data_IF_246059211135
#
_entry.id   IF_246059211135
#
_cell.length_a   1.000
_cell.length_b   1.000
_cell.length_c   1.000
_cell.angle_alpha   90.00
_cell.angle_beta   90.00
_cell.angle_gamma   90.00
#
_symmetry.space_group_name_H-M   'P 1'
#
loop_
_entity.id
_entity.type
_entity.pdbx_description
1 polymer ?
#
# COMPACT_ATOMS: atom_id res chain seq x y z
N UNK A 1 -26.10 -10.63 -13.98
CA UNK A 1 -25.86 -9.29 -14.83
C UNK A 1 -24.32 -9.50 -15.28
N UNK A 2 -24.34 -8.40 -16.30
CA UNK A 2 -23.42 -8.42 -17.38
C UNK A 2 -22.50 -6.92 -17.20
N UNK A 3 -21.37 -7.29 -17.33
CA UNK A 3 -20.59 -6.47 -17.77
C UNK A 3 -21.01 -5.40 -18.65
N UNK A 4 -21.30 -3.53 -18.63
CA UNK A 4 -21.86 -2.89 -19.51
C UNK A 4 -20.35 -2.24 -20.34
N UNK A 5 -19.81 -1.54 -19.58
CA UNK A 5 -18.82 -0.84 -19.64
C UNK A 5 -17.75 -0.37 -18.38
N UNK A 6 -16.50 0.21 -18.96
CA UNK A 6 -15.39 0.19 -18.32
C UNK A 6 -15.01 1.90 -18.14
N UNK A 7 -14.95 2.58 -17.12
CA UNK A 7 -14.42 4.23 -17.49
C UNK A 7 -13.63 3.99 -16.76
N UNK A 8 -12.53 4.61 -16.85
CA UNK A 8 -10.72 5.29 -16.64
C UNK A 8 -11.05 6.33 -16.03
N UNK A 9 -10.67 7.02 -14.77
CA UNK A 9 -10.08 8.68 -14.70
C UNK A 9 -9.08 8.59 -14.07
N UNK A 10 -8.29 9.12 -14.14
CA UNK A 10 -6.98 9.63 -13.38
C UNK A 10 -7.32 11.03 -12.30
N UNK A 11 -7.21 10.96 -11.17
CA UNK A 11 -7.03 12.35 -10.33
C UNK A 11 -6.06 12.59 -10.15
N UNK A 12 -5.64 13.71 -10.07
CA UNK A 12 -4.25 13.97 -9.50
C UNK A 12 -4.36 15.69 -8.41
N UNK A 13 -3.73 15.62 -7.30
CA UNK A 13 -4.41 16.79 -6.24
C UNK A 13 -3.31 17.39 -6.04
N UNK A 14 -2.47 18.54 -5.78
CA UNK A 14 -1.22 19.19 -5.53
C UNK A 14 -0.57 18.79 -4.07
N UNK A 15 0.67 18.52 -4.16
CA UNK A 15 0.85 18.20 -2.21
C UNK A 15 1.43 19.30 -2.22
N UNK A 16 1.18 20.15 -0.67
CA UNK A 16 2.15 21.25 -0.75
C UNK A 16 3.60 21.11 -0.46
N UNK A 17 3.85 19.73 0.34
CA UNK A 17 4.92 19.79 -0.10
C UNK A 17 5.51 18.00 -0.35
N UNK A 18 6.24 18.34 -1.10
CA UNK A 18 6.88 16.74 -1.68
C UNK A 18 7.29 15.83 -0.34
N UNK A 19 6.61 14.76 -0.24
CA UNK A 19 6.88 13.48 0.44
C UNK A 19 8.09 12.51 0.19
N UNK A 20 8.61 12.11 1.03
CA UNK A 20 9.92 11.11 0.69
C UNK A 20 10.05 10.13 1.71
N UNK A 21 10.17 8.32 1.10
CA UNK A 21 10.86 7.34 2.28
C UNK A 21 12.09 7.12 1.55
N UNK A 22 12.74 5.67 1.88
CA UNK A 22 13.96 5.37 1.88
C UNK A 22 14.39 4.92 0.29
N UNK A 23 13.60 5.22 -0.51
CA UNK A 23 13.76 4.92 -1.70
C UNK A 23 13.27 5.72 -2.97
N UNK A 24 12.13 6.29 -2.75
CA UNK A 24 11.32 7.43 -3.67
C UNK A 24 11.22 8.63 -2.81
N UNK A 25 11.24 9.84 -3.75
CA UNK A 25 10.32 11.16 -3.69
C UNK A 25 9.00 10.59 -4.31
N UNK A 26 7.81 11.57 -3.64
CA UNK A 26 6.54 11.19 -4.07
C UNK A 26 6.24 12.82 -4.09
N UNK A 27 5.71 13.31 -5.14
CA UNK A 27 5.36 15.19 -5.69
C UNK A 27 3.48 14.93 -5.25
N UNK A 28 2.83 15.65 -6.36
CA UNK A 28 1.67 15.18 -6.22
C UNK A 28 0.83 13.97 -5.70
N UNK A 29 -0.38 14.18 -5.13
CA UNK A 29 -0.96 12.51 -4.97
C UNK A 29 -1.54 12.53 -6.35
N UNK A 30 -1.69 11.23 -6.66
CA UNK A 30 -2.24 10.37 -8.22
C UNK A 30 -3.36 9.58 -7.79
N UNK A 31 -4.41 9.18 -8.53
CA UNK A 31 -5.20 8.45 -8.51
C UNK A 31 -5.78 7.23 -8.99
N UNK A 32 -5.84 6.18 -9.96
CA UNK A 32 -6.61 6.01 -10.84
C UNK A 32 -7.60 5.43 -10.22
N UNK A 33 -9.33 6.30 -10.66
CA UNK A 33 -10.49 4.84 -10.48
C UNK A 33 -10.60 4.43 -11.35
N UNK A 34 -11.26 3.22 -11.49
CA UNK A 34 -11.55 2.52 -12.27
C UNK A 34 -13.47 1.72 -11.62
N UNK A 35 -14.19 2.43 -13.09
CA UNK A 35 -15.69 2.01 -12.81
C UNK A 35 -15.81 0.77 -13.69
N UNK A 36 -16.85 -0.20 -12.96
CA UNK A 36 -17.40 -1.05 -13.96
C UNK A 36 -18.30 -0.54 -14.12
N UNK A 37 -19.18 -0.77 -15.18
CA UNK A 37 -20.75 -0.43 -15.20
C UNK A 37 -21.21 -1.96 -15.63
N UNK A 38 -22.21 -1.73 -14.77
CA UNK A 38 -23.07 -3.34 -15.51
C UNK A 38 -24.65 -3.01 -16.50
N UNK A 39 -25.06 -4.42 -16.93
CA UNK A 39 -26.77 -3.99 -17.51
C UNK A 39 -27.83 -3.25 -16.60
N UNK A 40 -27.67 -3.67 -15.40
CA UNK A 40 -28.81 -3.68 -14.01
C UNK A 40 -28.68 -1.94 -13.34
N UNK A 41 -27.19 -1.03 -14.12
CA UNK A 41 -27.19 -0.04 -13.91
C UNK A 41 -26.45 0.21 -12.51
N UNK A 42 -25.77 -0.79 -11.53
CA UNK A 42 -25.17 -1.29 -10.72
C UNK A 42 -23.87 -0.61 -11.08
N UNK A 43 -22.60 -0.43 -10.03
CA UNK A 43 -21.15 0.26 -10.71
C UNK A 43 -20.55 0.13 -9.62
N UNK A 44 -18.93 -1.58 -9.81
CA UNK A 44 -18.06 -1.16 -8.92
C UNK A 44 -16.73 -0.33 -9.36
N UNK A 45 -16.37 -0.11 -8.08
CA UNK A 45 -15.44 0.67 -7.80
C UNK A 45 -14.05 -0.01 -7.80
N UNK A 46 -13.27 0.20 -8.12
CA UNK A 46 -11.31 -0.25 -8.05
C UNK A 46 -10.88 0.84 -8.10
N UNK A 47 -9.38 0.86 -7.56
CA UNK A 47 -8.45 1.74 -7.98
C UNK A 47 -7.22 1.34 -7.73
N UNK A 48 -6.29 2.29 -7.99
CA UNK A 48 -4.81 2.16 -7.70
C UNK A 48 -4.33 3.68 -7.78
N UNK A 49 -3.12 3.55 -6.89
CA UNK A 49 -2.56 4.72 -6.41
C UNK A 49 -2.89 5.29 -4.79
N UNK A 50 -2.76 6.50 -4.94
CA UNK A 50 -2.93 7.42 -3.77
C UNK A 50 -2.17 7.92 -3.57
N UNK A 51 -1.98 8.68 -1.88
CA UNK A 51 -1.41 9.14 -0.92
C UNK A 51 0.03 9.06 -1.29
N UNK A 52 0.68 8.00 -1.74
CA UNK A 52 2.32 8.07 -2.02
C UNK A 52 2.82 7.11 -3.20
N UNK A 53 2.03 7.62 -4.42
CA UNK A 53 2.07 6.86 -5.16
C UNK A 53 1.86 8.14 -6.91
N UNK A 54 3.21 8.86 -6.48
CA UNK A 54 3.76 9.37 -8.05
C UNK A 54 3.87 8.07 -8.89
N UNK A 55 3.29 8.04 -9.42
CA UNK A 55 3.40 7.06 -11.00
C UNK A 55 2.83 7.70 -12.43
N UNK A 56 3.22 7.26 -13.29
CA UNK A 56 2.44 7.93 -14.37
C UNK A 56 1.07 6.62 -14.45
N UNK A 57 0.29 6.98 -13.72
CA UNK A 57 -0.72 6.12 -14.10
C UNK A 57 -1.79 6.15 -15.15
N UNK A 58 -1.52 7.72 -16.06
CA UNK A 58 -1.72 7.52 -17.19
C UNK A 58 -1.65 6.63 -18.33
N UNK A 59 -0.23 6.17 -18.00
CA UNK A 59 -0.14 4.43 -18.73
C UNK A 59 -1.47 3.82 -18.78
N UNK A 60 -2.04 3.51 -18.12
CA UNK A 60 -3.44 2.47 -17.61
C UNK A 60 -4.34 2.54 -18.59
N UNK A 61 -4.49 4.33 -18.78
CA UNK A 61 -5.41 4.12 -19.73
C UNK A 61 -6.21 3.74 -20.73
N UNK A 62 -4.69 3.82 -21.92
CA UNK A 62 -4.73 2.92 -22.75
C UNK A 62 -5.03 1.20 -22.60
N UNK A 63 -4.27 0.86 -21.57
CA UNK A 63 -4.54 -0.75 -20.96
C UNK A 63 -5.84 -0.92 -20.87
N UNK A 64 -7.19 -0.17 -20.07
CA UNK A 64 -7.95 -0.47 -20.25
C UNK A 64 -8.95 -0.71 -20.79
N UNK A 65 -8.72 -0.04 -22.76
CA UNK A 65 -9.46 -0.65 -23.73
C UNK A 65 -9.25 -1.91 -23.94
N UNK A 66 -7.98 -2.76 -23.71
CA UNK A 66 -7.41 -3.76 -24.03
C UNK A 66 -8.37 -4.96 -23.24
N UNK A 67 -8.60 -4.52 -22.11
CA UNK A 67 -9.42 -5.54 -20.75
C UNK A 67 -11.27 -5.11 -21.06
N UNK A 68 -11.52 -3.94 -21.65
CA UNK A 68 -13.18 -3.77 -21.77
C UNK A 68 -13.21 -4.72 -23.03
N UNK A 69 -12.59 -4.95 -24.10
CA UNK A 69 -13.09 -5.86 -24.96
C UNK A 69 -13.02 -7.37 -24.29
N UNK A 70 -12.45 -7.82 -23.24
CA UNK A 70 -12.38 -8.83 -22.39
C UNK A 70 -13.71 -8.96 -21.63
N UNK A 71 -13.85 -7.81 -21.24
CA UNK A 71 -14.85 -7.72 -19.48
C UNK A 71 -16.12 -7.30 -20.17
N UNK A 72 -16.88 -6.96 -21.15
CA UNK A 72 -17.55 -6.41 -21.61
C UNK A 72 -18.46 -7.48 -22.10
N UNK A 73 -20.02 -7.67 -21.53
CA UNK A 73 -20.43 -9.33 -22.02
C UNK A 73 -20.15 -10.49 -21.18
N UNK A 74 -19.22 -10.23 -20.01
CA UNK A 74 -19.21 -11.01 -18.99
C UNK A 74 -20.05 -10.71 -17.62
N UNK A 75 -20.47 -12.13 -17.40
CA UNK A 75 -20.85 -11.96 -15.85
C UNK A 75 -19.69 -11.69 -14.85
N UNK A 76 -19.93 -10.45 -13.90
CA UNK A 76 -18.43 -10.35 -12.42
C UNK A 76 -18.64 -11.43 -11.96
N UNK A 77 -19.71 -11.95 -11.74
CA UNK A 77 -19.86 -13.41 -10.75
C UNK A 77 -18.85 -14.09 -11.02
N UNK A 78 -18.41 -14.37 -12.11
CA UNK A 78 -17.37 -15.26 -12.88
C UNK A 78 -16.29 -15.17 -12.58
N UNK A 79 -15.71 -14.20 -11.86
CA UNK A 79 -14.37 -13.33 -11.83
C UNK A 79 -13.28 -14.66 -12.17
N UNK A 80 -13.44 -15.81 -10.94
CA UNK A 80 -12.40 -16.47 -10.68
C UNK A 80 -11.51 -16.92 -12.80
N UNK A 81 -13.37 -17.33 -13.41
CA UNK A 81 -12.79 -17.70 -14.63
C UNK A 81 -12.05 -16.34 -15.92
N UNK A 82 -12.55 -15.12 -15.42
CA UNK A 82 -11.73 -14.32 -16.21
C UNK A 82 -10.68 -13.64 -15.83
N UNK A 83 -10.44 -14.20 -14.73
CA UNK A 83 -8.93 -14.04 -13.97
C UNK A 83 -8.12 -15.00 -14.86
N UNK A 84 -8.72 -16.67 -14.46
CA UNK A 84 -8.08 -17.39 -15.19
C UNK A 84 -7.12 -17.41 -16.58
N UNK A 85 -8.45 -16.88 -17.16
CA UNK A 85 -8.27 -16.55 -18.61
C UNK A 85 -7.46 -15.35 -19.21
N UNK A 86 -7.13 -14.37 -17.98
CA UNK A 86 -5.97 -13.24 -18.63
C UNK A 86 -4.79 -14.37 -17.94
N UNK A 87 -4.53 -14.58 -16.72
CA UNK A 87 -3.27 -15.33 -16.57
C UNK A 87 -3.05 -16.10 -17.64
N UNK A 88 -3.83 -17.25 -18.36
CA UNK A 88 -3.29 -17.83 -19.28
C UNK A 88 -2.88 -17.39 -20.78
N UNK A 89 -3.94 -16.33 -20.96
CA UNK A 89 -3.36 -15.65 -22.42
C UNK A 89 -2.16 -14.85 -22.25
N UNK A 90 -2.35 -14.32 -21.20
CA UNK A 90 -1.19 -12.55 -21.22
C UNK A 90 -0.15 -12.96 -20.14
N UNK A 91 0.22 -14.13 -20.09
CA UNK A 91 1.88 -14.26 -19.21
C UNK A 91 3.20 -14.54 -19.80
N UNK A 92 2.58 -14.17 -20.88
CA UNK A 92 3.48 -14.46 -22.17
C UNK A 92 4.26 -13.28 -22.59
N UNK A 93 2.75 -12.39 -22.49
CA UNK A 93 3.32 -10.71 -23.53
C UNK A 93 3.27 -10.08 -21.89
N UNK A 94 2.44 -10.10 -20.67
CA UNK A 94 3.23 -9.01 -19.45
C UNK A 94 3.46 -9.64 -18.64
N UNK A 95 4.16 -10.77 -18.29
CA UNK A 95 4.43 -11.77 -17.20
C UNK A 95 3.54 -11.33 -16.08
N UNK A 96 4.19 -11.85 -14.93
CA UNK A 96 3.65 -12.25 -13.54
C UNK A 96 2.90 -10.72 -12.69
N UNK A 97 3.62 -9.83 -13.36
CA UNK A 97 3.67 -8.95 -12.48
C UNK A 97 3.64 -7.33 -13.11
N UNK A 98 4.04 -6.16 -12.81
CA UNK A 98 4.21 -4.67 -12.99
C UNK A 98 3.26 -4.09 -13.55
N UNK A 99 2.49 -3.64 -14.39
CA UNK A 99 1.33 -2.92 -15.09
C UNK A 99 0.27 -4.10 -15.24
N UNK A 100 0.04 -5.08 -15.39
CA UNK A 100 -0.69 -6.06 -15.91
C UNK A 100 -1.80 -6.26 -14.40
N UNK A 101 -0.83 -6.77 -13.54
CA UNK A 101 -1.16 -7.27 -11.99
C UNK A 101 -1.71 -6.25 -11.39
N UNK A 102 -1.09 -5.03 -11.44
CA UNK A 102 -1.47 -3.69 -10.48
C UNK A 102 -3.35 -3.32 -11.69
N UNK A 103 -3.67 -3.54 -12.63
CA UNK A 103 -4.76 -2.85 -13.51
C UNK A 103 -5.65 -4.12 -13.20
N UNK A 104 -5.03 -5.87 -13.42
CA UNK A 104 -6.32 -6.27 -12.88
C UNK A 104 -6.70 -6.58 -11.46
N UNK A 105 -5.70 -5.96 -10.26
CA UNK A 105 -5.96 -5.57 -9.05
C UNK A 105 -7.50 -4.53 -9.06
N UNK A 106 -7.34 -3.84 -9.43
CA UNK A 106 -7.69 -2.47 -9.57
C UNK A 106 -9.71 -3.55 -10.46
N UNK A 107 -9.69 -3.94 -11.34
CA UNK A 107 -10.87 -4.45 -12.07
C UNK A 107 -11.31 -5.80 -10.88
N UNK A 108 -10.54 -6.16 -10.26
CA UNK A 108 -10.68 -7.57 -9.22
C UNK A 108 -11.37 -6.82 -8.45
N UNK A 109 -10.95 -5.71 -7.62
CA UNK A 109 -11.68 -4.33 -6.48
C UNK A 109 -12.96 -4.35 -7.02
N UNK A 110 -12.95 -3.87 -8.42
CA UNK A 110 -14.54 -3.55 -9.30
C UNK A 110 -15.43 -4.49 -8.78
N UNK A 111 -15.28 -5.81 -9.64
CA UNK A 111 -15.64 -6.85 -9.51
C UNK A 111 -16.60 -7.40 -8.28
N UNK A 112 -15.79 -7.24 -7.60
CA UNK A 112 -16.21 -7.45 -5.76
C UNK A 112 -17.17 -6.30 -5.32
N UNK A 113 -16.77 -5.38 -6.23
CA UNK A 113 -17.72 -4.16 -5.07
C UNK A 113 -19.30 -4.71 -5.74
N UNK A 114 -19.42 -4.84 -6.99
CA UNK A 114 -20.30 -5.04 -7.91
C UNK A 114 -20.97 -6.38 -7.21
N UNK A 115 -20.15 -7.06 -7.08
CA UNK A 115 -21.21 -8.48 -6.58
C UNK A 115 -21.69 -8.18 -5.28
N UNK A 116 -20.58 -7.40 -4.40
CA UNK A 116 -21.42 -6.98 -3.02
C UNK A 116 -22.44 -6.22 -3.02
N UNK A 117 -22.81 -5.15 -3.94
CA UNK A 117 -24.11 -4.49 -4.55
C UNK A 117 -25.04 -5.47 -4.79
N UNK A 118 -25.18 -6.13 -5.85
CA UNK A 118 -26.12 -6.86 -6.20
C UNK A 118 -26.52 -8.24 -5.34
N UNK A 119 -25.60 -8.48 -4.55
CA UNK A 119 -25.60 -9.36 -3.31
C UNK A 119 -26.49 -8.35 -2.26
N UNK A 120 -26.14 -7.25 -2.42
CA UNK A 120 -27.03 -6.50 -0.73
C UNK A 120 -26.54 -6.68 0.27
N UNK A 121 -24.52 -7.05 0.16
CA UNK A 121 -23.63 -7.50 0.73
C UNK A 121 -22.76 -6.90 0.87
N UNK A 122 -21.96 -6.31 2.01
CA UNK A 122 -20.85 -6.27 2.35
C UNK A 122 -19.65 -6.93 2.06
N UNK A 123 -19.01 -6.90 1.27
CA UNK A 123 -18.00 -7.81 0.65
C UNK A 123 -17.20 -8.44 1.47
N UNK A 124 -16.97 -8.50 2.65
CA UNK A 124 -16.61 -9.00 3.77
C UNK A 124 -17.39 -10.21 4.70
N UNK A 125 -18.70 -9.83 4.20
CA UNK A 125 -19.56 -10.88 4.44
C UNK A 125 -19.78 -12.32 3.61
N UNK A 126 -19.61 -11.51 1.97
CA UNK A 126 -19.06 -12.45 0.70
C UNK A 126 -17.93 -13.29 1.42
N UNK A 127 -16.93 -12.81 1.74
CA UNK A 127 -15.50 -13.47 1.51
C UNK A 127 -15.02 -14.15 2.72
N UNK A 128 -15.84 -13.88 3.67
CA UNK A 128 -15.57 -14.82 5.49
C UNK A 128 -17.02 -14.76 6.19
N UNK A 129 -17.71 -14.86 5.29
CA UNK A 129 -19.24 -14.82 6.62
C UNK A 129 -19.63 -13.36 7.14
N UNK A 130 -21.19 -13.41 7.26
CA UNK A 130 -21.68 -12.62 7.77
C UNK A 130 -21.35 -12.33 9.08
N UNK A 131 -20.37 -12.38 10.08
CA UNK A 131 -20.01 -11.79 11.06
C UNK A 131 -19.25 -10.26 11.47
N UNK A 132 -20.36 -9.18 11.30
CA UNK A 132 -20.19 -7.79 11.56
C UNK A 132 -19.93 -7.55 12.70
N UNK A 133 -19.53 -8.34 13.99
CA UNK A 133 -19.12 -7.88 14.66
C UNK A 133 -17.25 -8.33 14.96
N UNK A 134 -16.89 -8.59 13.89
CA UNK A 134 -15.37 -8.74 13.81
C UNK A 134 -14.91 -7.42 13.85
N UNK A 135 -13.87 -6.60 14.24
CA UNK A 135 -13.03 -5.95 14.09
C UNK A 135 -11.61 -5.81 13.76
N UNK A 136 -11.51 -5.56 12.75
CA UNK A 136 -10.13 -5.35 11.78
C UNK A 136 -9.09 -4.37 12.87
N UNK A 137 -8.04 -4.33 13.44
CA UNK A 137 -7.16 -3.41 13.87
C UNK A 137 -6.31 -2.72 13.05
N UNK A 138 -6.71 -1.17 12.58
CA UNK A 138 -6.38 -0.60 11.55
C UNK A 138 -4.76 -0.15 12.35
N UNK A 139 -3.93 0.48 11.35
CA UNK A 139 -2.47 1.37 11.92
C UNK A 139 -2.49 2.29 10.82
N UNK A 140 -1.67 3.64 11.06
CA UNK A 140 -1.51 4.73 10.57
C UNK A 140 -0.14 4.68 10.02
N UNK A 141 -0.11 4.58 8.98
CA UNK A 141 1.26 4.76 7.76
C UNK A 141 1.68 6.00 7.46
N UNK A 142 3.11 6.87 8.26
CA UNK A 142 3.16 8.17 7.80
C UNK A 142 4.59 7.84 8.07
N UNK A 143 4.93 9.13 8.76
CA UNK A 143 6.56 9.75 9.25
C UNK A 143 7.50 9.78 8.30
N UNK A 144 7.16 10.13 6.84
CA UNK A 144 7.08 10.62 5.23
C UNK A 144 8.51 11.85 6.15
N UNK A 145 9.77 11.47 5.12
CA UNK A 145 10.83 12.90 5.16
C UNK A 145 9.52 13.70 4.10
N UNK A 146 9.74 15.01 4.47
CA UNK A 146 9.18 16.05 3.76
C UNK A 146 10.64 16.81 3.54
N UNK A 147 10.81 17.61 2.02
CA UNK A 147 11.46 18.44 1.55
C UNK A 147 12.76 17.61 2.09
N UNK A 148 13.90 19.03 1.94
CA UNK A 148 15.03 18.90 2.57
C UNK A 148 15.26 19.56 4.15
N UNK A 149 14.05 19.12 4.73
CA UNK A 149 13.44 19.30 5.95
C UNK A 149 15.22 18.98 6.99
N UNK A 150 16.12 19.97 7.53
CA UNK A 150 17.44 19.25 8.01
C UNK A 150 16.90 18.23 9.36
N UNK A 151 17.65 18.05 9.69
CA UNK A 151 17.81 16.94 10.63
C UNK A 151 16.17 17.29 12.11
N UNK A 152 16.78 18.50 12.44
CA UNK A 152 15.94 18.92 13.55
C UNK A 152 14.32 19.31 13.28
N UNK A 153 13.95 20.35 12.26
CA UNK A 153 12.81 20.29 11.64
C UNK A 153 11.94 19.39 11.48
N UNK A 154 13.03 18.01 10.61
CA UNK A 154 11.74 16.69 10.44
C UNK A 154 11.75 15.56 11.31
N UNK A 155 12.23 16.24 12.63
CA UNK A 155 11.93 15.19 13.78
C UNK A 155 11.16 15.83 14.75
N UNK A 156 10.96 17.38 14.77
CA UNK A 156 9.88 17.69 15.38
C UNK A 156 8.35 17.43 15.01
N UNK A 157 8.48 18.15 13.74
CA UNK A 157 7.43 17.51 12.41
C UNK A 157 6.85 16.07 13.07
N UNK A 158 7.57 15.10 13.15
CA UNK A 158 7.68 13.49 12.96
C UNK A 158 6.86 13.31 14.28
N UNK A 159 7.59 14.41 15.06
CA UNK A 159 7.11 13.95 16.65
C UNK A 159 5.00 14.27 16.37
N UNK A 160 5.15 15.99 16.21
CA UNK A 160 3.83 16.38 16.05
C UNK A 160 3.08 15.45 15.49
N UNK A 161 3.32 14.58 14.16
CA UNK A 161 2.73 13.61 13.57
C UNK A 161 2.22 12.56 14.04
N UNK A 162 3.39 11.94 14.58
CA UNK A 162 2.98 10.64 15.81
C UNK A 162 2.49 11.12 17.26
N UNK A 163 2.20 12.44 17.49
CA UNK A 163 1.49 12.50 18.66
C UNK A 163 0.19 12.71 18.14
N UNK A 164 -0.16 13.49 17.29
CA UNK A 164 -1.68 13.62 16.72
C UNK A 164 -1.97 12.74 16.57
N UNK A 165 -1.34 11.74 15.48
CA UNK A 165 -1.64 10.62 15.31
C UNK A 165 -2.60 9.69 16.43
N UNK A 166 -1.85 10.00 17.91
CA UNK A 166 -2.51 9.20 19.31
C UNK A 166 -3.90 9.98 19.73
N UNK A 167 -3.46 11.52 19.58
CA UNK A 167 -4.31 11.79 20.28
C UNK A 167 -5.80 11.89 19.66
N UNK A 168 -5.57 12.97 18.34
CA UNK A 168 -6.69 12.94 17.44
C UNK A 168 -7.46 11.62 16.75
N UNK A 169 -6.88 10.49 16.35
CA UNK A 169 -7.34 9.06 15.87
C UNK A 169 -7.03 8.55 16.67
N UNK A 170 -7.07 8.12 17.73
CA UNK A 170 -6.77 7.43 18.52
C UNK A 170 -5.56 6.00 17.75
N UNK A 171 -4.39 6.06 17.29
CA UNK A 171 -3.78 5.43 16.66
C UNK A 171 -3.45 3.73 17.68
N UNK A 172 -3.67 3.09 17.39
CA UNK A 172 -3.06 1.87 18.53
C UNK A 172 -1.43 1.41 18.10
N UNK A 173 -1.20 1.14 16.81
CA UNK A 173 -0.06 0.73 15.72
C UNK A 173 -0.03 2.01 14.63
N UNK A 174 1.68 1.99 14.47
CA UNK A 174 2.13 3.08 13.44
C UNK A 174 2.88 2.71 12.40
N UNK A 175 3.42 2.81 11.21
CA UNK A 175 4.53 2.59 10.64
C UNK A 175 5.39 4.13 10.17
N UNK A 176 6.35 4.25 10.32
CA UNK A 176 7.15 5.29 9.70
C UNK A 176 7.90 5.22 9.13
N UNK A 177 8.59 5.72 8.05
CA UNK A 177 9.51 6.16 7.09
C UNK A 177 11.52 5.89 7.83
N UNK A 178 12.05 5.09 7.38
CA UNK A 178 13.49 5.16 7.26
C UNK A 178 14.17 5.24 6.09
N UNK A 179 15.28 6.40 6.00
CA UNK A 179 16.45 6.45 4.96
C UNK A 179 17.78 5.85 5.51
N UNK A 180 18.68 6.06 4.82
CA UNK A 180 20.16 5.27 5.32
C UNK A 180 20.39 5.26 6.64
N UNK A 181 21.28 4.20 7.22
CA UNK A 181 21.77 4.74 8.61
C UNK A 181 22.48 6.13 8.51
N UNK A 182 22.51 7.01 9.06
CA UNK A 182 22.94 8.22 9.00
C UNK A 182 22.82 9.02 10.72
N UNK A 183 23.49 9.99 11.20
CA UNK A 183 22.81 10.84 12.18
C UNK A 183 21.28 10.92 12.34
N UNK A 184 20.76 11.13 11.38
CA UNK A 184 19.02 11.38 11.43
C UNK A 184 18.48 10.23 11.65
N UNK A 185 19.17 8.73 11.56
CA UNK A 185 18.24 7.51 11.86
C UNK A 185 18.14 7.47 13.56
N UNK A 186 19.48 8.12 14.14
CA UNK A 186 19.07 7.83 16.13
C UNK A 186 18.76 8.78 16.46
N UNK A 187 18.43 10.19 16.03
CA UNK A 187 17.36 10.77 16.42
C UNK A 187 16.18 10.91 16.40
N UNK A 188 15.54 10.24 15.18
CA UNK A 188 14.31 9.78 14.82
C UNK A 188 13.68 8.28 15.41
N UNK A 189 14.83 7.37 16.18
CA UNK A 189 14.69 6.80 16.66
C UNK A 189 14.03 7.05 18.43
N UNK A 190 15.14 7.92 18.76
CA UNK A 190 15.15 8.77 19.80
C UNK A 190 13.58 9.51 20.09
N UNK A 191 13.14 10.48 19.02
CA UNK A 191 11.64 10.89 18.83
C UNK A 191 10.97 9.91 19.36
N UNK A 192 10.65 8.61 18.62
CA UNK A 192 9.92 7.69 18.92
C UNK A 192 10.06 7.23 20.32
N UNK A 193 11.01 7.24 21.23
CA UNK A 193 11.27 7.12 22.54
C UNK A 193 10.67 7.62 23.63
N UNK A 194 10.73 9.01 23.26
CA UNK A 194 10.11 10.52 24.36
C UNK A 194 8.41 9.86 23.73
N UNK A 195 8.26 9.69 23.03
CA UNK A 195 6.83 9.16 22.96
C UNK A 195 6.36 8.04 23.28
N UNK A 196 7.09 6.37 23.03
CA UNK A 196 6.55 5.40 23.47
C UNK A 196 6.99 5.92 25.47
N UNK A 197 7.65 6.07 26.33
CA UNK A 197 7.83 6.25 27.35
C UNK A 197 6.59 6.61 28.02
N UNK A 198 5.23 7.41 27.15
CA UNK A 198 4.52 7.80 28.16
C UNK A 198 3.05 6.87 27.24
N UNK A 199 3.11 5.97 26.53
CA UNK A 199 2.25 5.09 25.85
C UNK A 199 2.52 3.77 25.19
N UNK A 200 1.37 2.78 25.83
CA UNK A 200 1.10 1.43 25.16
C UNK A 200 1.27 0.86 23.67
N UNK A 201 1.39 1.87 22.81
CA UNK A 201 1.47 1.78 21.87
C UNK A 201 2.31 1.44 20.67
N UNK A 202 1.85 0.59 19.75
CA UNK A 202 2.87 0.15 18.89
C UNK A 202 3.79 0.42 18.11
N UNK A 203 4.85 0.60 17.75
CA UNK A 203 5.57 1.30 16.35
C UNK A 203 6.04 0.37 15.42
N UNK A 204 6.17 0.54 14.02
CA UNK A 204 6.31 -0.15 12.96
C UNK A 204 7.93 0.19 12.15
N UNK A 205 8.86 0.25 11.89
CA UNK A 205 9.44 1.00 10.84
C UNK A 205 10.04 0.41 9.45
N UNK A 206 9.79 1.29 8.13
CA UNK A 206 9.02 0.61 7.15
C UNK A 206 11.10 1.27 6.35
N UNK A 207 11.58 0.38 6.67
CA UNK A 207 13.05 0.42 6.25
C UNK A 207 13.14 0.55 4.53
N UNK A 208 12.35 0.72 3.96
CA UNK A 208 12.50 1.05 2.07
C UNK A 208 13.59 1.34 1.32
N UNK A 209 14.69 0.57 2.27
CA UNK A 209 16.07 0.89 2.02
C UNK A 209 17.12 -0.24 1.33
N UNK A 210 17.30 0.26 -0.04
CA UNK A 210 18.24 -0.43 -0.93
C UNK A 210 19.40 -0.49 -0.12
N UNK A 211 19.26 -1.58 1.29
CA UNK A 211 20.80 -1.59 1.77
C UNK A 211 21.74 -2.67 1.49
N UNK A 212 22.30 -2.91 0.90
CA UNK A 212 23.69 -4.17 0.97
C UNK A 212 23.60 -5.15 1.87
N UNK A 213 23.32 -6.33 1.73
CA UNK A 213 23.30 -7.35 2.34
C UNK A 213 24.49 -7.03 4.16
N UNK A 214 25.61 -6.61 3.75
CA UNK A 214 26.41 -6.19 5.19
C UNK A 214 25.57 -5.12 5.80
N UNK A 215 24.71 -4.32 5.30
CA UNK A 215 24.17 -2.88 6.08
C UNK A 215 23.29 -3.58 7.03
N UNK A 216 22.30 -4.76 6.44
CA UNK A 216 21.48 -5.07 7.38
C UNK A 216 21.79 -5.23 8.80
N UNK A 217 22.28 -6.28 8.58
CA UNK A 217 23.31 -6.51 9.90
C UNK A 217 23.36 -5.55 10.70
N UNK A 218 23.64 -4.58 10.45
CA UNK A 218 24.46 -3.17 10.89
C UNK A 218 22.65 -2.40 11.90
N UNK A 219 22.07 -2.45 11.26
CA UNK A 219 20.46 -2.08 11.01
C UNK A 219 19.98 -2.75 12.46
N UNK A 220 20.00 -4.04 11.53
CA UNK A 220 19.16 -4.98 12.96
C UNK A 220 20.10 -5.45 13.89
N UNK A 221 21.25 -4.62 14.20
CA UNK A 221 22.54 -4.85 15.42
C UNK A 221 22.01 -3.61 16.34
N UNK A 222 21.83 -2.31 15.91
CA UNK A 222 21.81 -1.49 16.63
C UNK A 222 20.30 -1.35 16.81
N UNK A 223 18.98 -1.78 16.20
CA UNK A 223 17.83 -2.06 16.70
C UNK A 223 17.99 -2.99 17.87
N UNK A 224 19.13 -4.29 18.27
CA UNK A 224 19.06 -5.11 19.20
C UNK A 224 19.78 -4.44 19.85
N UNK A 225 20.64 -3.71 20.21
CA UNK A 225 21.61 -3.42 21.09
C UNK A 225 20.98 -1.93 21.89
N UNK A 226 19.92 -1.58 20.87
CA UNK A 226 19.14 -0.52 21.74
C UNK A 226 18.09 -1.26 22.65
N UNK A 227 18.03 -2.58 22.64
CA UNK A 227 17.51 -3.20 23.62
C UNK A 227 15.66 -2.48 24.56
N UNK A 228 15.00 -2.12 23.43
CA UNK A 228 14.06 -1.25 24.49
C UNK A 228 12.64 -1.32 22.66
N UNK A 229 12.39 -2.17 21.98
CA UNK A 229 11.10 -2.35 21.28
C UNK A 229 10.77 -4.05 21.04
N UNK A 230 10.17 -4.18 22.22
CA UNK A 230 9.31 -5.74 22.27
C UNK A 230 8.29 -5.80 20.62
N UNK A 231 7.89 -5.29 20.09
CA UNK A 231 7.23 -5.27 19.01
C UNK A 231 7.31 -4.57 17.75
N UNK A 232 8.72 -4.45 17.68
CA UNK A 232 9.25 -3.59 16.01
C UNK A 232 9.22 -4.16 15.07
N UNK A 233 8.05 -4.29 13.86
CA UNK A 233 8.22 -4.69 12.77
C UNK A 233 9.40 -4.32 11.36
N UNK A 234 9.72 -4.81 11.15
CA UNK A 234 10.92 -3.95 10.34
C UNK A 234 10.59 -4.26 8.63
N UNK A 235 10.04 -3.39 7.81
CA UNK A 235 9.64 -3.79 6.41
C UNK A 235 10.89 -3.32 5.00
N UNK A 236 10.43 -3.82 3.90
CA UNK A 236 10.89 -3.26 3.24
C UNK A 236 12.62 -3.06 2.93
N UNK A 237 13.63 -4.12 3.92
CA UNK A 237 14.93 -3.52 3.61
C UNK A 237 15.37 -4.35 2.69
N UNK A 238 14.91 -4.95 1.56
CA UNK A 238 15.38 -5.11 0.23
C UNK A 238 14.82 -5.01 -0.83
N UNK A 239 15.11 -5.30 -2.18
CA UNK A 239 14.68 -5.35 -3.18
C UNK A 239 13.14 -6.31 -3.45
N UNK A 240 12.01 -5.98 -3.59
CA UNK A 240 11.12 -7.64 -4.21
C UNK A 240 11.80 -8.18 -5.51
N UNK A 241 11.79 -9.54 -5.06
CA UNK A 241 12.79 -10.52 -6.06
C UNK A 241 14.42 -10.97 -5.25
N UNK A 242 14.78 -10.68 -4.22
CA UNK A 242 15.80 -11.35 -3.59
C UNK A 242 14.99 -12.37 -2.85
N UNK A 243 14.78 -13.42 -3.08
CA UNK A 243 14.72 -14.64 -1.93
C UNK A 243 15.88 -15.10 -2.14
N UNK A 244 16.28 -15.70 -0.73
CA UNK A 244 17.35 -16.67 -0.55
C UNK A 244 16.83 -18.01 -0.77
N UNK A 245 17.36 -18.71 -1.35
CA UNK A 245 17.15 -20.21 -0.83
C UNK A 245 17.84 -20.67 0.55
N UNK A 246 16.72 -21.03 0.87
CA UNK A 246 17.02 -21.72 2.40
C UNK A 246 18.53 -22.32 2.45
N UNK A 247 19.69 -22.82 2.73
CA UNK A 247 20.00 -23.88 2.82
C UNK A 247 19.44 -24.86 3.61
N UNK A 248 19.42 -26.16 3.02
CA UNK A 248 18.56 -26.92 3.69
C UNK A 248 18.72 -27.37 5.44
N UNK A 249 18.00 -27.43 6.32
CA UNK A 249 18.65 -27.92 7.61
C UNK A 249 18.19 -29.19 7.37
N UNK A 250 19.93 -29.72 7.79
CA UNK A 250 19.85 -31.05 8.02
C UNK A 250 19.05 -31.81 8.54
#
# INVERSE_FOLDING_TARGET
MTISDLICEVYRWPRPNQIANGSMTYGDGVMLLLRVLADDGLEGRGWQGGTAAERPLEIFTPYIDYYRDRLVGKDPENSAEIFAAFEHEHIKTFGFGGAHCQLTGAVNCALWDLRGQHAGKPVHALLSGDDSSKKVRGYIAGGYYYGDDGSEAGLSRLQEELSANISDLGAKSRQDQDRRPDSGHRCRHEARRCIERGDRSRNRVDGRCQLRLQRRRHVHRLCESLRVLQHLLVRGTLPAGHVRSAPGLP
#
